data_IF_079248696584
#
_entry.id   IF_079248696584
#
_cell.length_a   1.000
_cell.length_b   1.000
_cell.length_c   1.000
_cell.angle_alpha   90.00
_cell.angle_beta   90.00
_cell.angle_gamma   90.00
#
_symmetry.space_group_name_H-M   'P 1'
#
loop_
_entity.id
_entity.type
_entity.pdbx_description
1 polymer ?
#
# COMPACT_ATOMS: atom_id res chain seq x y z
N UNK A 1 -26.29 9.21 -2.95
CA UNK A 1 -25.45 8.14 -3.19
C UNK A 1 -24.09 8.69 -2.50
N UNK A 2 -23.91 7.69 -1.61
CA UNK A 2 -22.78 7.92 -0.13
C UNK A 2 -21.21 8.24 -0.93
N UNK A 3 -20.46 8.29 0.01
CA UNK A 3 -18.97 8.81 -0.61
C UNK A 3 -18.41 7.82 -0.88
N UNK A 4 -18.74 6.70 -0.91
CA UNK A 4 -17.37 5.46 -0.94
C UNK A 4 -18.05 5.11 -2.48
N UNK A 5 -19.58 4.85 -2.37
CA UNK A 5 -20.25 4.51 -4.03
C UNK A 5 -19.76 5.89 -4.97
N UNK A 6 -19.60 6.70 -4.52
CA UNK A 6 -19.00 7.82 -5.53
C UNK A 6 -17.69 8.14 -6.32
N UNK A 7 -16.47 7.86 -5.02
CA UNK A 7 -15.25 6.78 -5.36
C UNK A 7 -15.42 5.80 -6.25
N UNK A 8 -16.25 4.45 -6.15
CA UNK A 8 -15.98 3.35 -6.88
C UNK A 8 -16.69 3.73 -8.42
N UNK A 9 -17.60 4.56 -8.40
CA UNK A 9 -18.00 4.88 -9.79
C UNK A 9 -16.55 5.49 -10.58
N UNK A 10 -16.31 6.66 -10.17
CA UNK A 10 -15.29 7.38 -11.00
C UNK A 10 -14.20 6.52 -11.26
N UNK A 11 -13.72 5.49 -10.06
CA UNK A 11 -12.80 4.37 -10.43
C UNK A 11 -12.88 3.64 -11.55
N UNK A 12 -14.45 3.40 -11.80
CA UNK A 12 -14.73 2.96 -13.09
C UNK A 12 -15.14 3.48 -14.45
N UNK A 13 -15.59 4.56 -14.37
CA UNK A 13 -14.74 5.94 -15.15
C UNK A 13 -13.54 6.14 -15.47
N UNK A 14 -12.39 4.97 -14.77
CA UNK A 14 -11.12 5.14 -15.07
C UNK A 14 -10.10 6.03 -14.65
N UNK A 15 -10.80 6.91 -13.49
CA UNK A 15 -9.97 7.94 -13.37
C UNK A 15 -9.18 7.35 -11.85
N UNK A 16 -7.57 7.66 -11.81
CA UNK A 16 -6.39 7.20 -10.95
C UNK A 16 -6.77 7.63 -9.61
N UNK A 17 -6.57 6.73 -8.65
CA UNK A 17 -6.44 7.10 -7.59
C UNK A 17 -6.37 8.11 -6.77
N UNK A 18 -4.65 8.58 -7.13
CA UNK A 18 -4.54 10.22 -7.22
C UNK A 18 -5.95 11.56 -7.59
N UNK A 19 -5.92 11.07 -8.47
CA UNK A 19 -7.06 12.40 -9.15
C UNK A 19 -8.39 11.91 -8.00
N UNK A 20 -8.95 10.93 -7.41
CA UNK A 20 -9.76 10.62 -6.57
C UNK A 20 -9.78 10.92 -5.82
N UNK A 21 -7.96 10.61 -4.95
CA UNK A 21 -8.00 11.13 -3.36
C UNK A 21 -7.85 12.45 -3.28
N UNK A 22 -7.27 13.76 -4.72
CA UNK A 22 -7.95 14.59 -4.57
C UNK A 22 -9.09 15.63 -4.64
N UNK A 23 -10.05 14.76 -5.55
CA UNK A 23 -11.38 14.92 -5.22
C UNK A 23 -12.39 14.79 -4.11
N UNK A 24 -12.15 14.43 -3.56
CA UNK A 24 -12.56 13.81 -1.87
C UNK A 24 -11.79 14.23 -0.42
N UNK A 25 -10.75 14.83 -0.97
CA UNK A 25 -9.45 15.55 0.32
C UNK A 25 -9.47 14.58 1.19
N UNK A 26 -9.11 13.18 0.09
CA UNK A 26 -8.15 12.06 0.88
C UNK A 26 -7.12 11.31 0.21
N UNK A 27 -6.18 10.88 0.90
CA UNK A 27 -4.85 10.37 0.49
C UNK A 27 -5.41 8.71 -0.63
N UNK A 28 -4.81 9.04 -1.55
CA UNK A 28 -4.97 7.97 -2.71
C UNK A 28 -4.86 6.51 -2.01
N UNK A 29 -3.99 6.51 -1.15
CA UNK A 29 -4.34 5.24 -0.28
C UNK A 29 -5.81 4.89 0.28
N UNK A 30 -6.55 5.84 1.15
CA UNK A 30 -8.00 5.47 1.28
C UNK A 30 -8.40 5.74 0.37
N UNK A 31 -8.68 6.27 -0.73
CA UNK A 31 -9.62 5.95 -2.41
C UNK A 31 -9.49 4.51 -2.85
N UNK A 32 -7.93 4.44 -2.79
CA UNK A 32 -8.24 2.73 -3.08
C UNK A 32 -8.72 1.67 -2.18
N UNK A 33 -8.24 1.64 -0.91
CA UNK A 33 -9.51 1.08 0.17
C UNK A 33 -10.85 0.98 -0.11
N UNK A 34 -11.40 1.86 -0.64
CA UNK A 34 -12.58 1.97 -0.51
C UNK A 34 -12.75 1.41 -1.55
N UNK A 35 -12.53 1.96 -2.90
CA UNK A 35 -12.60 1.18 -4.11
C UNK A 35 -12.74 -0.15 -4.54
N UNK A 36 -11.56 -0.36 -3.72
CA UNK A 36 -11.02 -2.22 -4.19
C UNK A 36 -12.21 -3.08 -3.16
N UNK A 37 -13.37 -2.35 -2.09
CA UNK A 37 -14.44 -3.37 -1.92
C UNK A 37 -13.95 -4.47 -0.64
N UNK A 38 -13.12 -4.02 0.49
CA UNK A 38 -12.75 -5.18 1.56
C UNK A 38 -14.01 -5.96 2.24
N UNK A 39 -14.12 -7.12 1.53
CA UNK A 39 -14.64 -8.02 2.45
C UNK A 39 -14.38 -8.85 3.73
N UNK A 40 -15.17 -8.97 4.98
CA UNK A 40 -14.98 -8.75 6.09
C UNK A 40 -13.69 -10.36 6.63
N UNK A 41 -13.80 -11.37 5.69
CA UNK A 41 -13.13 -12.78 5.80
C UNK A 41 -11.54 -12.75 4.83
N UNK A 42 -11.45 -11.26 3.81
CA UNK A 42 -10.43 -11.13 3.50
C UNK A 42 -9.89 -10.04 4.16
N UNK A 43 -10.44 -9.31 5.32
CA UNK A 43 -9.43 -8.32 6.48
C UNK A 43 -8.97 -9.34 7.08
N UNK A 44 -9.75 -10.58 7.64
CA UNK A 44 -9.03 -11.23 8.74
C UNK A 44 -7.76 -12.36 8.14
N UNK A 45 -7.69 -12.55 6.87
CA UNK A 45 -6.61 -13.40 5.96
C UNK A 45 -5.77 -12.18 5.94
N UNK A 46 -5.83 -11.13 5.40
CA UNK A 46 -5.16 -10.06 5.20
C UNK A 46 -4.30 -9.71 6.61
N UNK A 47 -5.03 -9.22 8.16
CA UNK A 47 -4.12 -9.34 9.16
C UNK A 47 -3.14 -10.45 9.36
N UNK A 48 -3.82 -11.26 9.13
CA UNK A 48 -2.41 -12.65 9.35
C UNK A 48 -1.35 -12.59 8.66
N UNK A 49 -1.71 -12.13 7.36
CA UNK A 49 -0.40 -12.00 6.38
C UNK A 49 0.50 -10.79 6.95
N UNK A 50 -0.28 -9.40 7.47
CA UNK A 50 1.00 -8.36 7.63
C UNK A 50 1.49 -9.03 9.01
N UNK A 51 0.70 -9.35 9.98
CA UNK A 51 1.66 -9.59 11.46
C UNK A 51 2.72 -10.63 10.88
N UNK A 52 2.59 -11.73 9.82
CA UNK A 52 3.75 -12.96 9.64
C UNK A 52 4.69 -11.81 8.79
N UNK A 53 4.36 -11.14 7.82
CA UNK A 53 5.24 -10.10 6.98
C UNK A 53 6.13 -9.31 7.97
N UNK A 54 5.23 -8.32 9.09
CA UNK A 54 6.15 -7.95 10.34
C UNK A 54 7.08 -8.54 11.14
N UNK A 55 6.53 -10.33 11.13
CA UNK A 55 7.43 -10.67 12.25
C UNK A 55 8.67 -11.19 11.10
N UNK A 56 8.85 -11.47 10.42
CA UNK A 56 9.65 -12.06 9.43
C UNK A 56 10.82 -10.67 9.30
N UNK A 57 10.39 -9.34 8.75
CA UNK A 57 11.11 -8.39 9.16
C UNK A 57 11.61 -8.03 10.08
N UNK A 58 11.57 -9.22 11.60
CA UNK A 58 12.13 -8.14 12.81
C UNK A 58 11.29 -6.94 13.16
N UNK A 59 9.86 -6.72 12.82
CA UNK A 59 9.75 -4.92 12.88
C UNK A 59 10.17 -4.08 12.75
N UNK A 60 11.42 -4.08 11.51
CA UNK A 60 12.40 -3.34 11.08
C UNK A 60 11.62 -2.83 9.58
N UNK A 61 12.35 -1.67 9.30
CA UNK A 61 11.39 -0.72 7.96
C UNK A 61 12.82 -1.57 6.61
N UNK A 62 12.65 -2.36 5.92
CA UNK A 62 13.59 -2.81 5.12
C UNK A 62 13.99 -2.36 4.09
N UNK A 63 13.82 -0.53 3.86
CA UNK A 63 14.81 0.71 3.53
C UNK A 63 15.37 1.48 4.06
N UNK A 64 15.16 1.59 5.32
CA UNK A 64 16.18 2.45 6.12
C UNK A 64 16.44 1.99 7.46
N UNK A 65 16.27 1.01 7.70
CA UNK A 65 16.65 0.02 8.95
C UNK A 65 15.60 0.32 10.23
N UNK A 66 15.05 0.93 10.47
CA UNK A 66 14.31 2.21 11.29
C UNK A 66 13.43 0.27 12.25
N UNK A 67 13.14 0.40 13.27
CA UNK A 67 12.70 -0.40 14.18
C UNK A 67 11.41 0.20 15.10
N UNK A 68 10.29 -0.42 14.82
CA UNK A 68 9.15 -0.24 15.21
C UNK A 68 8.43 -0.83 15.81
N UNK A 69 7.45 -0.85 16.60
CA UNK A 69 6.11 -1.79 16.76
C UNK A 69 4.86 -1.31 15.54
N UNK A 70 5.03 -0.55 15.56
CA UNK A 70 3.86 0.25 14.42
C UNK A 70 4.34 0.38 12.91
N UNK A 71 4.88 -0.45 12.25
CA UNK A 71 5.35 -0.06 10.64
C UNK A 71 3.92 -0.72 9.83
N UNK A 72 4.10 -0.52 8.49
CA UNK A 72 3.07 -0.67 7.30
C UNK A 72 3.60 -1.81 6.48
N UNK A 73 2.99 -2.59 6.01
CA UNK A 73 3.39 -3.58 4.67
C UNK A 73 3.12 -2.77 3.56
N UNK A 74 3.98 -3.18 2.25
CA UNK A 74 3.64 -2.38 1.65
C UNK A 74 3.57 -3.49 0.28
N UNK A 75 2.74 -3.44 -1.14
CA UNK A 75 2.56 -4.39 -1.92
C UNK A 75 4.02 -3.45 -2.65
N UNK A 76 5.43 -4.35 -3.24
CA UNK A 76 6.07 -4.26 -3.73
C UNK A 76 5.59 -3.54 -5.53
N UNK A 77 4.43 -4.63 -6.08
CA UNK A 77 4.12 -4.30 -7.36
C UNK A 77 3.26 -3.27 -7.52
N UNK A 78 2.60 -2.69 -6.35
CA UNK A 78 1.24 -1.57 -6.04
C UNK A 78 0.11 -2.20 -6.49
N UNK A 79 -0.10 -3.79 -6.75
CA UNK A 79 -1.27 -4.50 -6.95
C UNK A 79 -1.99 -4.86 -5.04
N UNK A 80 -2.85 -4.10 -4.88
CA UNK A 80 -3.42 -4.72 -3.80
C UNK A 80 -4.48 -6.07 -3.24
N UNK A 81 -4.27 -6.91 -4.65
CA UNK A 81 -4.78 -8.02 -4.56
C UNK A 81 -3.76 -9.04 -4.71
N UNK A 82 -2.46 -8.54 -5.09
CA UNK A 82 -1.23 -9.45 -4.86
C UNK A 82 -0.62 -9.62 -3.59
N UNK A 83 -1.26 -10.54 -3.20
CA UNK A 83 -0.92 -10.26 -1.53
C UNK A 83 0.12 -11.90 -1.18
N UNK A 84 1.08 -12.54 -2.03
CA UNK A 84 2.43 -13.18 -2.33
C UNK A 84 3.41 -12.05 -1.02
N UNK A 85 3.87 -13.17 -0.39
CA UNK A 85 5.28 -13.30 0.65
C UNK A 85 6.20 -12.66 -0.24
N UNK A 86 6.53 -12.50 -1.01
CA UNK A 86 7.88 -11.99 -1.54
C UNK A 86 7.61 -10.15 -2.55
N UNK A 87 6.07 -10.90 -2.99
CA UNK A 87 5.44 -9.13 -3.05
C UNK A 87 5.09 -8.33 -1.72
N UNK A 88 5.69 -8.78 -0.67
CA UNK A 88 5.01 -8.30 0.26
C UNK A 88 6.40 -7.26 1.81
N UNK A 89 6.44 -6.04 1.63
CA UNK A 89 7.51 -5.90 2.02
C UNK A 89 7.21 -4.47 3.76
N UNK A 90 7.73 -4.86 4.80
CA UNK A 90 7.51 -4.22 5.53
C UNK A 90 8.43 -2.58 6.07
N UNK A 91 7.82 -1.33 6.02
CA UNK A 91 8.06 -0.02 5.62
C UNK A 91 7.86 0.76 6.68
N UNK A 92 8.40 2.07 7.25
CA UNK A 92 7.99 2.93 8.16
C UNK A 92 7.14 4.30 7.37
N UNK A 93 6.56 5.07 8.52
CA UNK A 93 5.61 5.35 7.31
C UNK A 93 6.37 6.65 6.66
N UNK A 94 7.36 7.09 6.83
CA UNK A 94 8.49 8.38 5.83
C UNK A 94 9.02 7.08 4.45
N UNK A 95 9.57 6.09 4.54
CA UNK A 95 9.71 4.84 3.14
C UNK A 95 8.22 5.18 2.49
N UNK A 96 7.49 4.56 3.38
CA UNK A 96 6.14 4.07 2.92
C UNK A 96 5.45 5.45 2.03
N UNK A 97 5.57 6.23 2.36
CA UNK A 97 4.93 7.64 1.96
C UNK A 97 5.90 8.01 0.61
N UNK A 98 7.12 8.35 1.06
CA UNK A 98 8.27 8.08 -0.41
C UNK A 98 7.97 7.80 -1.46
N UNK A 99 7.77 6.28 -0.99
CA UNK A 99 7.21 5.22 -2.34
C UNK A 99 6.16 5.94 -3.38
N UNK A 100 5.25 6.19 -2.73
CA UNK A 100 4.01 6.55 -2.98
C UNK A 100 4.36 8.02 -3.52
N UNK A 101 4.71 8.64 -3.30
CA UNK A 101 4.63 10.34 -3.71
C UNK A 101 5.57 10.41 -4.35
N UNK A 102 6.43 9.83 -5.26
CA UNK A 102 7.39 9.64 -6.25
C UNK A 102 6.30 9.14 -7.35
N UNK A 103 5.50 10.07 -8.03
CA UNK A 103 4.80 9.76 -8.96
C UNK A 103 5.69 9.90 -10.12
N UNK A 104 6.93 9.75 -10.12
CA UNK A 104 7.55 9.45 -11.73
C UNK A 104 8.61 8.72 -11.26
N UNK A 105 9.15 7.58 -12.19
CA UNK A 105 9.97 6.19 -12.31
C UNK A 105 10.57 6.26 -11.23
N UNK A 106 10.51 5.66 -10.32
CA UNK A 106 11.23 5.23 -9.30
C UNK A 106 12.46 4.68 -9.83
N UNK A 107 13.51 5.02 -9.29
CA UNK A 107 14.77 4.41 -9.54
C UNK A 107 14.91 3.15 -8.61
N UNK A 108 14.23 2.05 -8.87
CA UNK A 108 14.66 0.91 -8.10
C UNK A 108 15.59 0.41 -7.77
N UNK A 109 16.99 0.56 -8.21
CA UNK A 109 18.22 0.79 -8.20
C UNK A 109 18.65 1.29 -6.81
N UNK A 110 17.75 2.01 -6.58
CA UNK A 110 17.45 3.24 -5.03
C UNK A 110 17.63 2.12 -3.83
N UNK A 111 16.93 1.44 -4.25
CA UNK A 111 15.96 0.88 -3.18
C UNK A 111 16.61 -0.85 -3.63
N UNK A 112 17.80 -1.88 -3.36
CA UNK A 112 18.10 -2.90 -3.79
C UNK A 112 17.49 -3.99 -2.82
N UNK A 113 16.74 -3.92 -1.49
CA UNK A 113 16.56 -4.52 -0.73
C UNK A 113 15.06 -4.63 -1.08
N UNK A 114 14.46 -4.13 -2.07
CA UNK A 114 13.06 -4.22 -2.67
C UNK A 114 13.04 -4.77 -3.48
N UNK A 115 13.86 -4.08 -4.77
CA UNK A 115 13.24 -4.27 -5.96
C UNK A 115 14.64 -5.38 -6.93
N UNK A 116 15.76 -5.70 -6.00
CA UNK A 116 16.84 -6.74 -6.13
C UNK A 116 15.70 -7.89 -7.48
N UNK A 117 16.20 -7.50 -8.81
CA UNK A 117 15.86 -8.63 -9.81
C UNK A 117 17.01 -9.81 -9.70
#
# INVERSE_FOLDING_TARGET
>A
MNRNQRIIELRNKGLSYQSIGKIFDISYQRAQQIAVGINSRNVRVWNKIRDDIKKRDDYTCQICGFKKKKLVVHHIDEVPTNNKYNNLVCLCDSCHIHLHSQSGSVDKSKYPRIYCV
#
